data_IF_547536322719
#
_entry.id   IF_547536322719
#
_cell.length_a   1.000
_cell.length_b   1.000
_cell.length_c   1.000
_cell.angle_alpha   90.00
_cell.angle_beta   90.00
_cell.angle_gamma   90.00
#
_symmetry.space_group_name_H-M   'P 1'
#
loop_
_entity.id
_entity.type
_entity.pdbx_description
1 polymer ?
#
# COMPACT_ATOMS: atom_id res chain seq x y z
N UNK A 1 1.03 4.84 -13.14
CA UNK A 1 1.88 4.16 -11.72
C UNK A 1 3.05 5.13 -11.09
N UNK A 2 2.59 5.62 -9.70
CA UNK A 2 3.68 6.32 -9.84
C UNK A 2 4.75 5.54 -8.20
N UNK A 3 6.20 5.75 -8.88
CA UNK A 3 7.26 5.15 -8.44
C UNK A 3 7.23 5.96 -7.16
N UNK A 4 7.38 5.01 -5.92
CA UNK A 4 7.58 5.91 -4.59
C UNK A 4 9.07 5.65 -4.06
N UNK A 5 9.66 6.92 -3.86
CA UNK A 5 10.61 7.17 -3.72
C UNK A 5 11.01 7.12 -2.52
N UNK A 6 10.53 7.50 -1.54
CA UNK A 6 10.44 7.48 -0.22
C UNK A 6 9.46 7.53 0.70
N UNK A 7 9.14 6.94 1.60
CA UNK A 7 8.30 6.53 2.70
C UNK A 7 8.31 7.65 4.11
N UNK A 8 7.43 8.27 4.49
CA UNK A 8 7.75 8.87 5.86
C UNK A 8 6.86 8.35 6.25
N UNK A 9 6.92 8.92 7.98
CA UNK A 9 5.32 9.11 8.67
C UNK A 9 4.92 10.63 9.07
N UNK A 10 3.82 10.76 8.89
CA UNK A 10 2.32 11.85 9.30
C UNK A 10 1.95 11.89 10.18
N UNK A 11 1.39 12.84 11.21
CA UNK A 11 0.31 13.39 11.76
C UNK A 11 -1.03 13.56 11.44
N UNK A 12 -0.98 14.23 9.75
CA UNK A 12 -2.41 14.18 9.57
C UNK A 12 -2.84 12.90 8.62
N UNK A 13 -4.22 12.97 9.36
CA UNK A 13 -4.64 12.16 8.86
C UNK A 13 -5.28 11.73 7.73
N UNK A 14 -4.85 10.79 7.16
CA UNK A 14 -5.13 10.13 5.82
C UNK A 14 -6.87 9.71 5.58
N UNK A 15 -7.02 10.42 4.75
CA UNK A 15 -9.04 10.23 4.64
C UNK A 15 -9.50 8.88 3.50
N UNK A 16 -9.88 7.89 3.97
CA UNK A 16 -10.46 7.17 2.73
C UNK A 16 -11.18 7.51 1.97
N UNK A 17 -11.15 6.88 0.96
CA UNK A 17 -12.40 6.76 -0.08
C UNK A 17 -12.50 5.81 -0.93
N UNK A 18 -13.96 5.64 -0.59
CA UNK A 18 -14.21 4.21 -1.64
C UNK A 18 -14.15 3.10 -1.52
N UNK A 19 -14.61 1.83 -1.33
CA UNK A 19 -14.52 0.46 -1.30
C UNK A 19 -13.95 0.05 -2.67
N UNK A 20 -12.23 -0.77 -2.42
CA UNK A 20 -11.21 -0.95 -3.79
C UNK A 20 -11.08 -2.22 -3.44
N UNK A 21 -10.68 -2.61 -4.35
CA UNK A 21 -10.07 -4.13 -4.87
C UNK A 21 -8.54 -3.70 -4.76
N UNK A 22 -7.89 -4.45 -4.45
CA UNK A 22 -6.02 -4.40 -4.40
C UNK A 22 -5.68 -5.40 -4.99
N UNK A 23 -5.16 -5.59 -6.43
CA UNK A 23 -4.31 -6.24 -6.70
C UNK A 23 -2.98 -6.22 -6.84
N UNK A 24 -1.65 -7.14 -6.96
CA UNK A 24 -0.70 -6.69 -6.70
C UNK A 24 -0.23 -7.96 -7.91
N UNK A 25 1.59 -7.83 -8.20
CA UNK A 25 2.16 -8.05 -8.73
C UNK A 25 4.03 -7.91 -9.00
N UNK A 26 4.70 -9.12 -8.68
CA UNK A 26 5.97 -8.72 -8.01
C UNK A 26 6.65 -9.02 -9.27
N UNK A 27 7.81 -8.84 -9.48
CA UNK A 27 8.99 -9.16 -10.53
C UNK A 27 10.38 -8.73 -9.44
N UNK A 28 11.64 -9.50 -10.37
CA UNK A 28 12.72 -9.61 -9.24
C UNK A 28 13.63 -8.09 -9.44
N UNK A 29 13.02 -6.89 -9.63
CA UNK A 29 13.05 -5.03 -9.61
C UNK A 29 12.09 -4.77 -9.00
N UNK A 30 10.81 -4.66 -8.62
CA UNK A 30 9.56 -4.23 -8.08
C UNK A 30 8.33 -5.09 -7.92
N UNK A 31 8.23 -4.35 -6.75
CA UNK A 31 7.03 -4.67 -6.46
C UNK A 31 5.22 -3.84 -6.30
N UNK A 32 4.60 -4.03 -7.29
CA UNK A 32 3.24 -3.26 -7.96
C UNK A 32 2.13 -3.45 -7.22
N UNK A 33 1.20 -2.78 -6.88
CA UNK A 33 -0.03 -2.66 -6.31
C UNK A 33 -0.57 -1.85 -7.42
N UNK A 34 -1.81 -2.15 -7.67
CA UNK A 34 -3.21 -1.75 -8.50
C UNK A 34 -4.63 -1.49 -7.67
N UNK A 35 -4.83 -0.31 -7.62
CA UNK A 35 -6.26 -0.01 -7.22
C UNK A 35 -7.04 -0.10 -7.63
N UNK A 36 -8.74 -0.86 -7.68
CA UNK A 36 -9.55 -0.64 -8.63
C UNK A 36 -10.77 -0.20 -8.05
N UNK A 37 -11.29 0.88 -8.84
CA UNK A 37 -12.44 0.70 -7.80
C UNK A 37 -14.16 -0.03 -8.03
N UNK A 38 -14.31 -0.36 -6.95
CA UNK A 38 -16.02 -1.22 -6.90
C UNK A 38 -16.39 -0.82 -8.55
N UNK A 39 -16.06 -1.36 -9.27
CA UNK A 39 -17.56 -1.47 -10.63
C UNK A 39 -16.36 -1.03 -11.92
N UNK A 40 -15.08 -0.71 -12.10
CA UNK A 40 -13.85 -0.75 -12.88
C UNK A 40 -13.26 -2.07 -13.03
N UNK A 41 -13.96 -3.58 -12.87
CA UNK A 41 -13.84 -4.71 -13.32
C UNK A 41 -12.90 -4.82 -14.84
N UNK A 42 -12.26 -4.37 -15.03
CA UNK A 42 -11.55 -4.98 -16.42
C UNK A 42 -11.03 -3.54 -17.36
N UNK A 43 -10.82 -2.40 -16.39
CA UNK A 43 -10.37 -1.09 -17.18
C UNK A 43 -9.25 -1.71 -17.16
N UNK A 44 -7.78 -1.41 -17.90
CA UNK A 44 -6.64 -1.62 -17.63
C UNK A 44 -5.83 -0.01 -17.88
N UNK A 45 -6.53 1.16 -17.37
CA UNK A 45 -5.67 2.39 -17.39
C UNK A 45 -5.00 2.75 -15.84
N UNK A 46 -3.83 3.11 -16.00
CA UNK A 46 -3.64 3.65 -14.97
C UNK A 46 -4.08 4.31 -13.70
N UNK A 47 -4.58 3.87 -13.15
CA UNK A 47 -5.29 4.67 -11.60
C UNK A 47 -3.97 5.10 -11.14
N UNK A 48 -4.19 6.76 -10.63
CA UNK A 48 -3.38 7.44 -9.57
C UNK A 48 -3.08 6.71 -8.73
N UNK A 49 -3.62 6.07 -8.30
CA UNK A 49 -3.32 4.94 -6.92
C UNK A 49 -2.41 3.93 -6.74
N UNK A 50 -2.14 3.50 -8.32
CA UNK A 50 -0.94 2.60 -8.55
C UNK A 50 0.12 2.75 -8.00
N UNK A 51 0.59 1.85 -7.50
CA UNK A 51 2.30 2.43 -6.82
C UNK A 51 2.92 1.54 -7.09
N UNK A 52 4.30 1.72 -7.02
CA UNK A 52 5.44 0.97 -7.52
C UNK A 52 6.54 1.03 -6.51
N UNK A 53 6.93 0.13 -6.03
CA UNK A 53 8.28 -0.29 -4.70
C UNK A 53 9.34 -0.36 -5.09
N UNK A 54 10.35 -0.41 -5.36
CA UNK A 54 12.11 -0.94 -5.43
C UNK A 54 11.89 -1.86 -3.96
N UNK A 55 12.82 -2.65 -4.10
CA UNK A 55 13.38 -3.60 -2.61
C UNK A 55 13.56 -3.08 -1.62
N UNK A 56 13.96 -1.26 -1.76
CA UNK A 56 14.14 -0.78 -0.94
C UNK A 56 13.36 -0.05 0.05
N UNK A 57 12.06 0.66 -0.87
CA UNK A 57 11.04 0.64 -0.53
C UNK A 57 9.88 0.02 0.08
N UNK A 58 9.87 -1.61 -0.78
CA UNK A 58 9.42 -2.48 -0.12
C UNK A 58 9.68 -3.00 1.53
N UNK A 59 11.24 -2.83 1.50
CA UNK A 59 11.72 -3.20 2.89
C UNK A 59 11.56 -2.22 4.25
N UNK A 60 11.24 -0.92 3.89
CA UNK A 60 10.72 0.47 4.83
C UNK A 60 9.16 -0.02 4.84
N UNK A 61 8.43 -0.24 3.84
CA UNK A 61 7.01 -0.83 4.13
C UNK A 61 7.01 -1.67 5.21
N UNK A 62 7.82 -2.49 4.67
CA UNK A 62 7.62 -4.13 5.50
C UNK A 62 7.58 -3.80 6.82
N UNK A 63 8.88 -2.83 6.91
CA UNK A 63 9.27 -2.81 8.41
C UNK A 63 7.80 -2.18 9.25
N UNK A 64 7.46 -0.57 8.74
CA UNK A 64 6.63 -0.30 8.76
C UNK A 64 5.03 -0.57 9.70
N UNK A 65 5.14 -1.67 8.71
CA UNK A 65 3.59 -2.26 8.55
C UNK A 65 3.90 -3.91 9.91
N UNK A 66 4.86 -4.38 10.01
CA UNK A 66 5.32 -4.97 11.28
C UNK A 66 5.00 -4.21 12.33
N UNK A 67 5.06 -3.31 12.58
CA UNK A 67 5.35 -2.00 13.42
C UNK A 67 3.50 -2.23 14.12
N UNK A 68 3.20 -1.69 13.21
CA UNK A 68 1.70 -1.52 12.99
C UNK A 68 0.75 -2.15 13.54
N UNK A 69 1.58 -3.82 12.86
CA UNK A 69 0.39 -5.21 13.30
C UNK A 69 1.48 -5.58 14.65
N UNK A 70 2.18 -5.57 15.19
CA UNK A 70 2.69 -5.41 16.75
C UNK A 70 2.34 -4.89 17.78
N UNK A 71 2.10 -3.43 17.25
CA UNK A 71 1.16 -2.31 18.06
C UNK A 71 -0.06 -2.70 18.99
N UNK A 72 -0.76 -3.23 18.05
CA UNK A 72 -2.16 -4.15 18.41
C UNK A 72 -2.05 -5.02 19.23
N UNK A 73 -1.08 -6.11 19.54
CA UNK A 73 -0.98 -7.03 20.56
C UNK A 73 -1.09 -6.52 22.26
N UNK A 74 -1.21 -5.33 22.57
CA UNK A 74 -1.41 -5.18 23.58
C UNK A 74 -2.90 -4.45 24.03
N UNK A 75 -4.02 -4.67 23.32
CA UNK A 75 -5.09 -3.91 23.38
C UNK A 75 -6.07 -5.82 23.77
N UNK A 76 -5.36 -6.99 24.09
CA UNK A 76 -5.95 -7.93 24.25
C UNK A 76 -6.16 -8.45 25.92
N UNK A 77 -5.68 -7.36 26.65
CA UNK A 77 -5.76 -7.42 28.06
C UNK A 77 -5.97 -7.18 28.82
N UNK A 78 -7.98 -6.49 29.03
CA UNK A 78 -7.89 -5.94 30.39
C UNK A 78 -9.77 -6.63 30.25
#
# INVERSE_FOLDING_TARGET
MARITEIRSTSRPIRVKNRTALEYSQNEKYFSIWVQSAGQEGESSLHPLDIQLDREMAAQLCSRLHSFLSDTKDEAFY
#
